data_IF_517686316438
#
_entry.id   IF_517686316438
#
_cell.length_a   1.000
_cell.length_b   1.000
_cell.length_c   1.000
_cell.angle_alpha   90.00
_cell.angle_beta   90.00
_cell.angle_gamma   90.00
#
_symmetry.space_group_name_H-M   'P 1'
#
loop_
_entity.id
_entity.type
_entity.pdbx_description
1 polymer ?
#
# COMPACT_ATOMS: atom_id res chain seq x y z
N UNK A 1 -6.19 18.44 0.37
CA UNK A 1 -6.19 17.37 -1.33
C UNK A 1 -5.67 16.02 -1.06
N UNK A 2 -6.81 15.18 -1.58
CA UNK A 2 -6.41 13.93 -1.70
C UNK A 2 -4.94 13.17 -2.64
N UNK A 3 -4.87 14.41 -3.25
CA UNK A 3 -3.28 13.85 -3.85
C UNK A 3 -2.24 13.96 -2.92
N UNK A 4 -2.20 14.89 -2.18
CA UNK A 4 -1.33 14.94 -0.54
C UNK A 4 -1.22 13.65 0.24
N UNK A 5 -2.26 13.33 0.61
CA UNK A 5 -2.28 12.25 1.22
C UNK A 5 -1.63 10.78 0.38
N UNK A 6 -1.91 10.73 -0.88
CA UNK A 6 -1.74 9.82 -1.37
C UNK A 6 -0.11 10.04 -1.57
N UNK A 7 0.62 11.33 -2.09
CA UNK A 7 1.43 11.54 -2.38
C UNK A 7 2.40 11.10 -1.18
N UNK A 8 2.31 11.72 -0.02
CA UNK A 8 3.35 11.65 1.11
C UNK A 8 2.81 10.31 1.65
N UNK A 9 2.01 8.97 1.58
CA UNK A 9 1.72 7.50 1.76
C UNK A 9 2.96 7.08 1.08
N UNK A 10 2.45 7.14 0.16
CA UNK A 10 3.21 6.55 -1.15
C UNK A 10 5.09 6.85 -1.07
N UNK A 11 4.97 8.47 -0.75
CA UNK A 11 6.43 8.62 -0.53
C UNK A 11 7.20 8.04 0.50
N UNK A 12 6.41 8.07 1.58
CA UNK A 12 7.13 7.31 2.52
C UNK A 12 7.47 5.82 2.84
N UNK A 13 6.24 5.01 1.96
CA UNK A 13 6.61 3.76 1.56
C UNK A 13 7.47 3.88 0.88
N UNK A 14 7.60 3.94 -0.37
CA UNK A 14 9.13 4.28 -1.58
C UNK A 14 10.13 4.83 -0.58
N UNK A 15 10.36 5.23 0.53
CA UNK A 15 11.75 6.06 1.15
C UNK A 15 12.10 4.34 1.92
N UNK A 16 11.03 4.03 2.37
CA UNK A 16 11.39 2.78 3.17
C UNK A 16 11.29 1.66 2.14
N UNK A 17 10.92 1.61 1.29
CA UNK A 17 11.26 0.46 0.39
C UNK A 17 12.89 0.66 -0.18
N UNK A 18 12.87 2.26 -0.38
CA UNK A 18 14.81 2.09 -0.53
C UNK A 18 15.27 2.06 0.59
N UNK A 19 15.35 2.34 1.82
CA UNK A 19 15.92 2.39 3.12
C UNK A 19 16.13 0.86 3.02
N UNK A 20 15.44 0.17 3.02
CA UNK A 20 16.09 -1.66 2.92
C UNK A 20 17.47 -1.72 2.23
N UNK A 21 18.44 -2.18 2.92
CA UNK A 21 19.26 -3.11 1.81
C UNK A 21 19.31 -4.29 1.43
N UNK A 22 18.76 -4.35 0.66
CA UNK A 22 18.75 -5.28 -0.46
C UNK A 22 20.45 -5.90 -1.07
N UNK A 23 20.84 -5.68 0.21
CA UNK A 23 22.55 -5.92 0.07
C UNK A 23 22.93 -7.08 -0.03
N UNK A 24 23.29 -7.55 -1.32
CA UNK A 24 24.03 -8.93 -1.91
C UNK A 24 24.21 -9.99 -1.03
N UNK A 25 23.65 -10.95 -1.70
CA UNK A 25 24.09 -12.40 -1.72
C UNK A 25 23.83 -13.06 -3.12
N UNK A 26 24.78 -12.56 -4.09
CA UNK A 26 24.68 -13.33 -5.37
C UNK A 26 23.70 -13.82 -5.82
N UNK A 27 23.08 -12.55 -6.97
CA UNK A 27 22.05 -12.53 -8.30
C UNK A 27 22.87 -12.80 -9.24
N UNK A 28 23.07 -14.41 -10.13
CA UNK A 28 23.06 -14.37 -11.36
C UNK A 28 21.98 -14.41 -12.25
N UNK A 29 21.88 -13.34 -12.82
CA UNK A 29 21.03 -12.86 -14.09
C UNK A 29 21.21 -14.13 -14.94
N UNK A 30 20.45 -15.54 -14.53
CA UNK A 30 20.05 -16.39 -15.59
C UNK A 30 18.76 -17.00 -15.59
N UNK A 31 18.54 -16.15 -16.59
CA UNK A 31 16.82 -16.88 -17.53
C UNK A 31 17.10 -18.27 -17.48
N UNK A 32 16.31 -18.98 -16.52
CA UNK A 32 16.33 -20.81 -16.58
C UNK A 32 16.99 -21.21 -15.15
N UNK A 33 16.55 -21.58 -14.52
CA UNK A 33 16.42 -22.53 -13.32
C UNK A 33 15.24 -22.95 -12.78
N UNK A 34 14.84 -24.00 -13.07
CA UNK A 34 13.90 -24.87 -12.68
C UNK A 34 13.02 -24.59 -10.99
N UNK A 35 11.79 -24.46 -11.63
CA UNK A 35 10.73 -24.65 -10.81
C UNK A 35 11.01 -26.20 -9.25
N UNK A 36 11.28 -25.41 -8.56
CA UNK A 36 11.43 -26.25 -7.36
C UNK A 36 10.59 -26.00 -7.07
N UNK A 37 9.17 -26.90 -6.21
CA UNK A 37 8.49 -26.89 -5.25
C UNK A 37 9.02 -26.38 -3.88
N UNK A 38 8.88 -25.16 -4.01
CA UNK A 38 9.32 -24.66 -2.76
C UNK A 38 8.28 -24.15 -2.21
N UNK A 39 7.74 -24.52 -1.26
CA UNK A 39 6.43 -24.08 -0.17
C UNK A 39 7.20 -22.94 0.49
N UNK A 40 7.95 -22.01 0.20
CA UNK A 40 8.20 -20.96 0.70
C UNK A 40 8.13 -20.16 -0.09
N UNK A 41 7.34 -19.10 0.47
CA UNK A 41 6.94 -17.68 -0.92
C UNK A 41 8.55 -17.10 -1.33
N UNK A 42 8.52 -17.02 -2.67
CA UNK A 42 10.02 -16.14 -3.24
C UNK A 42 10.11 -15.12 -2.75
N UNK A 43 9.01 -13.82 -2.08
CA UNK A 43 8.97 -12.53 -1.45
C UNK A 43 8.46 -12.58 -0.25
N UNK A 44 9.51 -11.35 0.23
CA UNK A 44 9.16 -11.12 1.65
C UNK A 44 7.97 -10.74 2.13
N UNK A 45 7.09 -11.04 2.99
CA UNK A 45 5.99 -10.80 3.97
C UNK A 45 5.57 -9.30 3.60
N UNK A 46 6.82 -8.68 3.62
CA UNK A 46 6.52 -7.29 3.41
C UNK A 46 5.95 -6.28 2.33
N UNK A 47 6.58 -7.13 1.17
CA UNK A 47 6.94 -6.53 -0.35
C UNK A 47 5.00 -7.16 -0.11
N UNK A 48 4.64 -8.57 0.26
CA UNK A 48 3.54 -8.99 -0.41
C UNK A 48 2.07 -7.89 0.17
N UNK A 49 2.86 -7.60 1.21
CA UNK A 49 1.68 -6.78 2.04
C UNK A 49 1.46 -5.30 1.44
N UNK A 50 2.64 -5.01 1.55
CA UNK A 50 2.60 -3.28 0.66
C UNK A 50 1.81 -3.43 -0.61
N UNK A 51 2.05 -4.41 -1.67
CA UNK A 51 1.06 -4.57 -2.67
C UNK A 51 -0.08 -4.91 -2.79
N UNK A 52 -0.20 -5.85 -1.89
CA UNK A 52 -2.34 -5.95 -1.20
C UNK A 52 -2.40 -4.68 -1.13
N UNK A 53 -1.88 -3.78 0.19
CA UNK A 53 -2.58 -2.64 0.44
C UNK A 53 -2.57 -1.44 -0.60
N UNK A 54 -1.90 -1.13 -1.80
CA UNK A 54 -1.80 -0.68 -2.86
C UNK A 54 -2.91 -1.30 -4.13
N UNK A 55 -2.90 -2.27 -4.57
CA UNK A 55 -4.12 -2.71 -5.11
C UNK A 55 -5.41 -2.37 -4.38
N UNK A 56 -5.15 -2.71 -3.23
CA UNK A 56 -6.49 -2.34 -2.30
C UNK A 56 -7.44 -0.74 -2.91
N UNK A 57 -6.44 -0.21 -2.33
CA UNK A 57 -6.72 1.56 -2.27
C UNK A 57 -6.72 1.98 -3.70
N UNK A 58 -6.33 1.03 -4.91
CA UNK A 58 -6.60 1.49 -6.51
C UNK A 58 -8.14 0.68 -6.67
N UNK A 59 -8.24 -0.61 -6.28
CA UNK A 59 -9.55 -1.00 -5.95
C UNK A 59 -10.94 -0.21 -5.31
N UNK A 60 -10.61 0.74 -4.46
CA UNK A 60 -11.46 1.75 -3.85
C UNK A 60 -11.66 2.58 -4.71
N UNK A 61 -10.51 3.22 -5.26
CA UNK A 61 -10.79 4.32 -6.39
C UNK A 61 -11.79 4.15 -7.61
N UNK A 62 -11.42 2.85 -8.04
CA UNK A 62 -12.18 2.23 -9.35
C UNK A 62 -13.09 2.00 -8.84
N UNK A 63 -13.56 1.72 -7.99
CA UNK A 63 -15.05 1.42 -7.44
C UNK A 63 -15.60 3.22 -7.00
N UNK A 64 -15.29 3.91 -6.74
CA UNK A 64 -15.87 5.43 -6.50
C UNK A 64 -15.88 5.87 -8.44
N UNK A 65 -14.90 5.98 -9.24
CA UNK A 65 -14.90 6.29 -10.22
C UNK A 65 -16.64 5.27 -11.11
N UNK A 66 -15.93 4.22 -10.89
CA UNK A 66 -17.58 3.50 -11.49
C UNK A 66 -18.96 3.65 -11.44
N UNK A 67 -18.95 4.22 -10.15
CA UNK A 67 -20.01 4.57 -9.33
C UNK A 67 -20.41 6.04 -9.41
N UNK A 68 -19.90 6.86 -9.87
CA UNK A 68 -19.91 8.37 -10.66
C UNK A 68 -20.23 8.43 -12.01
N UNK A 69 -19.85 7.07 -12.91
CA UNK A 69 -20.47 6.96 -14.50
C UNK A 69 -21.37 6.35 -14.63
N UNK A 70 -22.22 5.74 -13.42
CA UNK A 70 -23.10 4.75 -13.54
C UNK A 70 -24.56 5.74 -13.18
N UNK A 71 -25.09 6.00 -14.57
CA UNK A 71 -26.57 6.28 -14.52
C UNK A 71 -27.67 5.44 -13.81
N UNK A 72 -27.72 4.34 -13.98
CA UNK A 72 -28.13 3.32 -13.52
C UNK A 72 -28.38 2.41 -11.80
N UNK A 73 -29.08 3.04 -11.57
CA UNK A 73 -29.63 3.38 -10.00
C UNK A 73 -29.09 1.69 -9.09
N UNK A 74 -29.34 0.84 -9.75
CA UNK A 74 -28.59 -0.59 -9.22
C UNK A 74 -27.23 -0.83 -9.03
N UNK A 75 -26.34 -0.43 -10.18
CA UNK A 75 -24.95 -0.49 -10.13
C UNK A 75 -23.87 0.02 -9.14
N UNK A 76 -24.42 1.70 -8.78
CA UNK A 76 -23.69 2.74 -7.88
C UNK A 76 -24.34 1.11 -6.04
N UNK A 77 -25.00 1.07 -6.14
CA UNK A 77 -25.67 0.00 -4.93
C UNK A 77 -24.24 -0.73 -4.72
N UNK A 78 -24.20 -1.91 -5.92
CA UNK A 78 -23.36 -2.99 -5.98
C UNK A 78 -21.95 -2.46 -5.87
N UNK A 79 -21.61 -1.33 -6.15
CA UNK A 79 -20.21 -0.82 -6.25
C UNK A 79 -19.67 -0.30 -5.02
N UNK A 80 -20.84 0.51 -4.16
CA UNK A 80 -20.58 0.82 -2.89
C UNK A 80 -20.40 -0.61 -1.97
N UNK A 81 -21.34 -1.75 -2.07
CA UNK A 81 -20.68 -2.73 -1.01
C UNK A 81 -19.33 -3.59 -1.54
N UNK A 82 -18.97 -3.75 -2.92
CA UNK A 82 -17.83 -4.05 -3.21
C UNK A 82 -17.00 -2.75 -2.28
N UNK A 83 -17.07 -1.46 -2.36
CA UNK A 83 -16.26 -0.76 -1.64
C UNK A 83 -15.74 -0.79 0.21
N UNK A 84 -17.28 -1.51 0.37
CA UNK A 84 -16.58 -1.57 2.08
C UNK A 84 -16.31 -2.94 2.20
N UNK A 85 -16.12 -3.90 1.27
CA UNK A 85 -15.66 -5.16 1.48
C UNK A 85 -14.11 -4.58 1.33
N UNK A 86 -13.59 -3.89 0.45
CA UNK A 86 -12.41 -3.70 0.07
C UNK A 86 -11.70 -2.54 1.56
N UNK A 87 -12.57 -1.62 1.99
CA UNK A 87 -12.11 -1.20 3.45
C UNK A 87 -11.64 -1.64 4.09
N UNK A 88 -13.16 -2.90 4.55
CA UNK A 88 -12.33 -3.63 6.04
C UNK A 88 -11.57 -4.56 5.62
N UNK A 89 -11.13 -5.22 4.31
CA UNK A 89 -9.62 -5.94 3.94
C UNK A 89 -8.55 -4.99 4.09
N UNK A 90 -8.98 -3.50 3.83
CA UNK A 90 -7.52 -2.73 4.08
C UNK A 90 -7.39 -2.15 5.47
N UNK A 91 -8.60 -2.30 5.98
CA UNK A 91 -7.88 -2.36 7.46
C UNK A 91 -7.17 -3.32 8.47
N UNK A 92 -8.01 -4.68 8.02
CA UNK A 92 -7.31 -6.10 8.54
C UNK A 92 -5.79 -5.81 7.91
N UNK A 93 -5.30 -5.39 6.81
CA UNK A 93 -4.36 -5.39 6.19
C UNK A 93 -2.80 -4.36 7.05
N UNK A 94 -3.97 -3.03 7.40
CA UNK A 94 -2.80 -2.04 8.42
C UNK A 94 -2.87 -2.34 9.72
N UNK A 95 -3.86 -3.35 10.10
CA UNK A 95 -3.72 -3.51 11.58
C UNK A 95 -2.38 -4.94 11.34
N UNK A 96 -2.36 -6.12 10.46
CA UNK A 96 -1.32 -6.56 10.12
C UNK A 96 0.12 -5.89 9.95
N UNK A 97 -0.35 -4.57 9.25
CA UNK A 97 1.36 -4.04 8.96
C UNK A 97 1.69 -3.44 10.28
N UNK A 98 0.27 -3.18 11.48
CA UNK A 98 0.80 -2.39 12.61
C UNK A 98 1.55 -3.21 13.49
N UNK A 99 0.72 -5.06 13.38
CA UNK A 99 1.32 -5.48 14.19
C UNK A 99 2.85 -5.82 14.37
N UNK A 100 3.29 -5.91 12.89
CA UNK A 100 4.79 -6.32 12.69
C UNK A 100 5.60 -5.27 12.67
N UNK A 101 4.88 -4.09 13.28
CA UNK A 101 5.98 -2.71 13.14
C UNK A 101 6.24 -2.27 11.49
N UNK A 102 6.00 -2.52 10.62
CA UNK A 102 6.16 -1.99 9.43
C UNK A 102 5.78 -0.69 8.57
N UNK A 103 4.82 0.20 9.81
CA UNK A 103 4.70 0.81 9.53
C UNK A 103 5.51 2.24 10.06
N UNK A 104 5.85 3.01 8.87
CA UNK A 104 6.80 4.34 10.29
C UNK A 104 5.86 5.31 10.07
N UNK A 105 6.35 6.17 11.40
CA UNK A 105 5.54 7.20 11.85
C UNK A 105 5.53 8.52 10.56
N UNK A 106 4.77 8.61 10.09
CA UNK A 106 4.93 10.19 8.89
C UNK A 106 6.23 11.21 9.74
N UNK A 107 7.11 11.62 9.23
CA UNK A 107 7.78 12.96 9.22
C UNK A 107 6.37 13.94 10.03
N UNK A 108 7.01 14.07 11.05
CA UNK A 108 5.77 15.41 11.67
C UNK A 108 6.31 16.52 11.61
N UNK A 109 5.56 17.14 10.70
CA UNK A 109 5.96 18.32 10.49
C UNK A 109 6.73 19.22 11.67
N UNK A 110 7.70 19.86 11.43
CA UNK A 110 7.97 20.22 12.83
C UNK A 110 7.04 21.77 13.16
N UNK A 111 6.29 22.09 14.18
CA UNK A 111 5.70 23.42 14.18
C UNK A 111 6.66 24.53 13.65
N UNK A 112 6.16 25.13 13.04
CA UNK A 112 7.02 26.44 12.28
C UNK A 112 6.68 27.26 13.29
N UNK A 113 6.23 27.48 13.94
CA UNK A 113 5.93 28.43 15.26
C UNK A 113 6.56 28.69 16.46
N UNK A 114 7.16 27.48 16.56
CA UNK A 114 8.05 27.76 17.61
C UNK A 114 9.86 27.78 16.65
N UNK A 115 9.61 27.80 15.35
CA UNK A 115 11.42 28.22 15.06
C UNK A 115 11.17 29.78 14.75
N UNK A 116 9.95 30.36 14.79
CA UNK A 116 10.57 31.92 14.35
C UNK A 116 10.85 32.84 15.57
N UNK A 117 10.21 31.74 16.83
CA UNK A 117 10.66 33.04 17.92
C UNK A 117 12.06 32.29 18.93
N UNK A 118 13.07 31.90 18.07
CA UNK A 118 14.16 31.68 18.42
C UNK A 118 15.69 32.79 18.03
#
# INVERSE_FOLDING_TARGET
>A
DFTFVIQVNTKICLDQWNRDPLGSGNLPLLMGRGFRDSTMSPFSDKLMLYNTSLLSDFGIGSSAIGTSFSLRKDLPMKMMMIAKDILEFANDGGNLAIKHGWMEEPPQMEDRTHLSNQ
#
